data_IF_233052852146
#
_entry.id   IF_233052852146
#
_cell.length_a   1.000
_cell.length_b   1.000
_cell.length_c   1.000
_cell.angle_alpha   90.00
_cell.angle_beta   90.00
_cell.angle_gamma   90.00
#
_symmetry.space_group_name_H-M   'P 1'
#
loop_
_entity.id
_entity.type
_entity.pdbx_description
1 polymer ?
#
# COMPACT_ATOMS: atom_id res chain seq x y z
N UNK A 1 -7.00 5.85 26.77
CA UNK A 1 -7.19 5.44 25.12
C UNK A 1 -8.25 5.23 25.02
N UNK A 2 -8.94 5.99 23.73
CA UNK A 2 -10.42 6.01 23.49
C UNK A 2 -10.53 4.50 23.40
N UNK A 3 -11.99 4.09 23.66
CA UNK A 3 -12.57 2.48 23.19
C UNK A 3 -12.03 2.15 22.15
N UNK A 4 -12.28 2.97 21.16
CA UNK A 4 -12.50 3.35 19.18
C UNK A 4 -10.81 2.69 19.26
N UNK A 5 -10.08 2.99 20.06
CA UNK A 5 -8.37 2.89 19.53
C UNK A 5 -8.03 1.12 19.64
N UNK A 6 -8.67 0.97 21.00
CA UNK A 6 -8.37 -0.33 21.48
C UNK A 6 -9.07 -1.20 20.53
N UNK A 7 -10.45 -1.12 20.18
CA UNK A 7 -11.02 -1.92 18.85
C UNK A 7 -10.18 -2.21 17.35
N UNK A 8 -9.57 -0.83 17.05
CA UNK A 8 -9.02 -0.98 16.02
C UNK A 8 -7.70 -1.54 16.09
N UNK A 9 -6.67 -1.55 17.05
CA UNK A 9 -5.90 -2.37 17.69
C UNK A 9 -6.20 -4.04 17.66
N UNK A 10 -7.34 -4.25 18.24
CA UNK A 10 -7.80 -5.86 18.31
C UNK A 10 -8.10 -6.33 17.22
N UNK A 11 -8.92 -5.21 15.91
CA UNK A 11 -8.97 -5.71 14.85
C UNK A 11 -8.10 -6.19 13.64
N UNK A 12 -6.80 -5.06 13.83
CA UNK A 12 -5.71 -5.48 13.24
C UNK A 12 -4.68 -6.90 14.03
N UNK A 13 -4.69 -6.83 15.10
CA UNK A 13 -4.05 -7.86 15.89
C UNK A 13 -4.92 -9.35 15.56
N UNK A 14 -6.63 -8.98 15.35
CA UNK A 14 -7.03 -10.71 14.96
C UNK A 14 -6.97 -10.53 13.43
N UNK A 15 -6.96 -9.40 12.63
CA UNK A 15 -6.15 -10.37 11.03
C UNK A 15 -4.95 -10.95 10.94
N UNK A 16 -4.31 -10.24 11.83
CA UNK A 16 -2.62 -10.62 12.30
C UNK A 16 -2.30 -12.34 12.70
N UNK A 17 -3.27 -12.56 13.55
CA UNK A 17 -3.48 -13.65 14.27
C UNK A 17 -3.61 -14.80 13.24
N UNK A 18 -4.88 -14.27 12.09
CA UNK A 18 -5.64 -15.08 11.38
C UNK A 18 -4.27 -15.35 10.43
N UNK A 19 -4.08 -14.75 9.87
CA UNK A 19 -2.77 -14.75 8.86
C UNK A 19 -1.41 -15.68 9.31
N UNK A 20 -0.91 -15.50 10.59
CA UNK A 20 0.31 -15.81 10.90
C UNK A 20 0.30 -17.34 12.11
N UNK A 21 -1.35 -17.52 12.54
CA UNK A 21 -1.21 -18.80 13.39
C UNK A 21 -1.55 -20.14 12.22
N UNK A 22 -0.31 -21.29 12.72
CA UNK A 22 -0.57 -22.44 11.71
C UNK A 22 -1.54 -22.94 10.97
N UNK A 23 -2.85 -23.23 11.66
CA UNK A 23 -4.09 -24.02 11.39
C UNK A 23 -4.72 -22.30 10.44
N UNK A 24 -4.93 -21.08 10.51
CA UNK A 24 -5.32 -20.42 9.55
C UNK A 24 -4.25 -19.69 8.30
N UNK A 25 -3.19 -19.82 8.65
CA UNK A 25 -2.16 -19.84 7.66
C UNK A 25 -2.53 -20.28 6.36
N UNK A 26 -2.36 -22.10 6.76
CA UNK A 26 -2.87 -22.86 5.71
C UNK A 26 -4.35 -22.40 4.47
N UNK A 27 -5.18 -21.84 5.29
CA UNK A 27 -6.66 -21.26 4.79
C UNK A 27 -6.05 -20.04 4.19
N UNK A 28 -5.39 -18.99 4.59
CA UNK A 28 -5.15 -17.56 4.39
C UNK A 28 -3.71 -18.03 2.84
N UNK A 29 -3.24 -19.24 2.61
CA UNK A 29 -2.40 -19.76 1.73
C UNK A 29 -2.84 -19.86 0.83
N UNK A 30 -3.88 -20.95 1.22
CA UNK A 30 -4.87 -21.92 0.15
C UNK A 30 -5.47 -20.96 -0.79
N UNK A 31 -6.39 -19.90 0.29
CA UNK A 31 -7.26 -18.83 -0.41
C UNK A 31 -6.46 -17.77 -1.17
N UNK A 32 -5.53 -17.35 -0.94
CA UNK A 32 -4.63 -16.16 -2.03
C UNK A 32 -4.16 -17.34 -2.94
N UNK A 33 -3.86 -17.74 -2.84
CA UNK A 33 -3.30 -19.04 -4.33
C UNK A 33 -4.46 -19.29 -4.94
N UNK A 34 -5.63 -19.70 -4.42
CA UNK A 34 -6.82 -20.05 -5.54
C UNK A 34 -7.53 -18.89 -5.83
N UNK A 35 -7.50 -17.70 -5.09
CA UNK A 35 -8.61 -16.78 -5.23
C UNK A 35 -7.73 -15.39 -5.61
N UNK A 36 -6.76 -14.99 -6.39
CA UNK A 36 -5.33 -14.29 -5.94
C UNK A 36 -5.61 -13.09 -6.49
N UNK A 37 -6.65 -12.57 -7.01
CA UNK A 37 -7.03 -11.21 -7.00
C UNK A 37 -8.51 -10.99 -6.03
N UNK A 38 -9.40 -11.62 -5.96
CA UNK A 38 -10.51 -11.52 -4.69
C UNK A 38 -9.48 -11.41 -3.24
N UNK A 39 -8.43 -12.12 -3.40
CA UNK A 39 -7.94 -11.71 -1.89
C UNK A 39 -6.90 -10.94 -2.01
N UNK A 40 -6.24 -9.99 -3.00
CA UNK A 40 -5.38 -8.75 -2.92
C UNK A 40 -6.50 -7.63 -3.27
N UNK A 41 -7.47 -7.80 -3.78
CA UNK A 41 -8.84 -6.98 -3.14
C UNK A 41 -9.17 -6.62 -1.51
N UNK A 42 -9.11 -7.81 -1.21
CA UNK A 42 -10.13 -7.84 0.65
C UNK A 42 -8.80 -7.27 1.41
N UNK A 43 -7.58 -7.85 1.13
CA UNK A 43 -6.44 -7.46 1.75
C UNK A 43 -6.13 -6.00 1.84
N UNK A 44 -6.44 -5.44 1.05
CA UNK A 44 -5.59 -4.05 0.63
C UNK A 44 -6.63 -3.58 0.82
N UNK A 45 -8.11 -3.36 0.82
CA UNK A 45 -9.08 -2.63 0.90
C UNK A 45 -9.54 -2.62 2.40
N UNK A 46 -8.95 -3.94 2.98
CA UNK A 46 -9.69 -3.91 4.67
C UNK A 46 -8.30 -3.13 5.58
N UNK A 47 -6.54 -3.27 4.98
CA UNK A 47 -5.27 -3.22 5.70
C UNK A 47 -5.01 -1.58 5.40
N UNK A 48 -5.58 -1.04 4.09
CA UNK A 48 -5.24 0.44 4.08
C UNK A 48 -6.15 1.64 4.00
N UNK A 49 -7.29 1.18 4.38
CA UNK A 49 -8.41 1.72 4.74
C UNK A 49 -7.91 1.55 6.28
N UNK A 50 -7.77 0.68 6.73
CA UNK A 50 -7.08 0.60 7.88
C UNK A 50 -6.59 1.63 8.70
N UNK A 51 -4.94 1.63 7.72
CA UNK A 51 -4.08 2.42 8.11
C UNK A 51 -4.67 3.92 7.65
N UNK A 52 -5.83 4.43 6.85
CA UNK A 52 -5.81 6.21 6.74
C UNK A 52 -6.59 6.64 7.45
N UNK A 53 -7.73 4.98 7.77
CA UNK A 53 -8.65 5.83 9.44
C UNK A 53 -7.71 6.02 10.88
N UNK A 54 -6.54 5.42 10.70
CA UNK A 54 -5.61 5.18 11.99
C UNK A 54 -5.27 6.98 11.78
N UNK A 55 -4.85 7.18 10.51
CA UNK A 55 -3.48 8.23 10.30
C UNK A 55 -4.51 9.82 10.45
N UNK A 56 -6.09 9.60 10.09
CA UNK A 56 -7.09 10.39 10.19
C UNK A 56 -7.40 10.76 12.14
N UNK A 57 -7.34 9.55 12.38
CA UNK A 57 -6.96 9.59 14.03
C UNK A 57 -6.67 10.20 14.45
N UNK A 58 -5.33 9.79 14.37
CA UNK A 58 -3.73 10.51 14.63
C UNK A 58 -3.86 12.23 14.49
N UNK A 59 -4.56 12.31 13.57
CA UNK A 59 -4.25 13.86 13.00
C UNK A 59 -5.48 14.95 13.51
N UNK A 60 -6.82 14.15 13.58
CA UNK A 60 -8.38 14.78 13.62
C UNK A 60 -8.59 14.20 15.45
N UNK A 61 -8.49 13.29 15.50
CA UNK A 61 -8.63 12.73 16.72
C UNK A 61 -10.32 12.07 16.43
N UNK A 62 -10.31 11.56 15.73
CA UNK A 62 -11.97 10.85 15.21
C UNK A 62 -11.32 10.06 13.89
N UNK A 63 -12.23 8.95 14.07
CA UNK A 63 -12.21 7.94 13.45
C UNK A 63 -12.74 8.28 12.25
N UNK A 64 -14.23 8.34 11.96
CA UNK A 64 -15.26 8.60 11.41
C UNK A 64 -15.86 9.54 10.86
N UNK A 65 -14.87 10.63 9.96
CA UNK A 65 -15.41 11.97 9.40
C UNK A 65 -14.67 11.83 8.07
N UNK A 66 -14.54 11.31 7.56
CA UNK A 66 -14.52 11.36 6.41
C UNK A 66 -15.25 11.25 5.34
N UNK A 67 -15.92 12.39 4.64
CA UNK A 67 -16.46 11.72 3.41
C UNK A 67 -15.50 11.19 2.59
N UNK A 68 -16.34 9.55 1.89
CA UNK A 68 -16.23 9.02 0.72
C UNK A 68 -14.77 7.51 1.58
N UNK A 69 -14.82 7.45 2.50
CA UNK A 69 -14.12 6.30 3.25
C UNK A 69 -14.26 4.86 2.45
N UNK A 70 -15.59 4.72 2.65
CA UNK A 70 -15.87 3.41 1.43
C UNK A 70 -15.75 3.41 0.22
N UNK A 71 -15.89 4.47 -0.11
CA UNK A 71 -15.49 4.35 -1.76
C UNK A 71 -13.97 4.59 -2.07
N UNK A 72 -12.73 4.99 -1.17
CA UNK A 72 -11.69 4.78 -0.71
C UNK A 72 -11.24 3.47 -0.72
N UNK A 73 -11.97 2.75 0.01
CA UNK A 73 -11.75 1.45 0.46
C UNK A 73 -11.65 0.26 -0.70
N UNK A 74 -12.70 0.79 -1.56
CA UNK A 74 -13.24 0.38 -3.10
C UNK A 74 -12.05 0.28 -3.91
N UNK A 75 -11.93 1.83 -3.81
CA UNK A 75 -10.65 1.86 -4.69
C UNK A 75 -9.23 1.31 -4.19
N UNK A 76 -9.07 0.74 -3.03
CA UNK A 76 -7.67 0.31 -2.12
C UNK A 76 -7.88 -0.76 -2.97
N UNK A 77 -8.87 -1.54 -2.57
CA UNK A 77 -9.13 -3.19 -2.93
C UNK A 77 -8.94 -3.30 -4.24
N UNK A 78 -9.21 -2.47 -5.54
CA UNK A 78 -8.87 -2.35 -6.96
C UNK A 78 -7.19 -2.01 -7.02
N UNK A 79 -6.57 -1.50 -6.23
CA UNK A 79 -5.21 -1.35 -6.05
C UNK A 79 -4.62 -2.82 -5.89
N UNK A 80 -5.65 -3.70 -5.03
CA UNK A 80 -4.80 -4.75 -4.46
C UNK A 80 -4.64 -5.92 -5.89
N UNK A 81 -5.53 -6.02 -6.53
CA UNK A 81 -5.59 -6.25 -7.62
C UNK A 81 -4.91 -6.04 -8.69
N UNK A 82 -4.54 -5.24 -8.29
CA UNK A 82 -3.51 -4.26 -9.79
C UNK A 82 -1.67 -4.63 -8.91
N UNK A 83 -1.93 -4.90 -7.19
CA UNK A 83 -0.03 -5.40 -7.33
C UNK A 83 -0.38 -6.82 -7.18
N UNK A 84 -1.56 -7.45 -7.25
CA UNK A 84 -0.98 -9.31 -8.00
C UNK A 84 -0.85 -9.61 -9.07
N UNK A 85 -1.18 -8.37 -10.15
CA UNK A 85 -0.75 -8.67 -11.08
C UNK A 85 0.88 -8.26 -11.42
N UNK A 86 1.16 -6.57 -10.88
CA UNK A 86 2.16 -5.98 -11.01
C UNK A 86 3.39 -6.48 -10.33
N UNK A 87 3.02 -7.23 -8.92
CA UNK A 87 4.48 -8.32 -8.08
C UNK A 87 5.34 -9.69 -9.18
N UNK A 88 4.42 -10.24 -9.46
CA UNK A 88 5.14 -11.05 -10.64
C UNK A 88 5.41 -10.44 -12.26
N UNK A 89 4.66 -9.48 -12.27
CA UNK A 89 5.42 -9.28 -13.45
C UNK A 89 6.93 -8.53 -13.79
N UNK A 90 6.81 -8.03 -12.24
CA UNK A 90 8.32 -7.69 -12.01
C UNK A 90 9.80 -8.70 -11.37
N UNK A 91 8.68 -9.64 -10.63
CA UNK A 91 9.33 -10.71 -10.08
C UNK A 91 9.72 -11.19 -11.66
N UNK A 92 8.81 -11.90 -12.24
CA UNK A 92 9.52 -12.81 -13.85
C UNK A 92 10.12 -12.38 -14.66
N UNK A 93 10.19 -10.90 -14.82
CA UNK A 93 10.95 -9.66 -15.68
C UNK A 93 12.61 -9.90 -14.95
N UNK A 94 12.78 -9.59 -13.79
CA UNK A 94 13.90 -9.31 -13.31
C UNK A 94 14.41 -11.17 -13.22
N UNK A 95 13.61 -11.73 -13.27
CA UNK A 95 14.19 -13.43 -13.06
C UNK A 95 14.73 -13.50 -14.73
N UNK A 96 14.20 -13.27 -15.64
CA UNK A 96 14.49 -13.56 -16.82
C UNK A 96 16.06 -13.17 -17.27
N UNK A 97 16.04 -11.45 -16.81
CA UNK A 97 17.12 -10.60 -16.80
C UNK A 97 18.48 -11.43 -15.91
N UNK A 98 18.06 -11.62 -14.82
CA UNK A 98 19.37 -12.38 -14.00
C UNK A 98 19.79 -14.11 -14.66
N UNK A 99 18.69 -14.52 -15.35
CA UNK A 99 19.10 -15.78 -16.17
C UNK A 99 19.48 -16.92 -15.16
N UNK A 100 18.61 -16.62 -13.65
CA UNK A 100 19.47 -17.96 -12.72
C UNK A 100 20.40 -17.34 -12.63
N UNK A 101 21.38 -16.62 -12.71
CA UNK A 101 22.92 -16.39 -12.27
C UNK A 101 23.27 -16.24 -11.07
N UNK A 102 23.81 -16.74 -10.31
CA UNK A 102 24.49 -16.68 -8.54
C UNK A 102 25.43 -15.88 -8.80
N UNK A 103 25.28 -14.45 -8.48
CA UNK A 103 26.16 -13.47 -8.43
C UNK A 103 27.21 -13.69 -6.94
N UNK A 104 27.18 -14.21 -5.93
CA UNK A 104 27.81 -14.59 -4.86
C UNK A 104 27.50 -15.72 -4.16
N UNK A 105 28.76 -16.09 -3.24
CA UNK A 105 28.27 -17.56 -3.34
C UNK A 105 27.48 -17.56 -2.08
N UNK A 106 27.15 -16.70 -1.49
CA UNK A 106 26.21 -16.40 -0.03
C UNK A 106 24.64 -16.38 -1.05
N UNK A 107 24.03 -17.40 -0.53
CA UNK A 107 22.68 -17.65 -0.80
C UNK A 107 21.53 -16.71 -0.44
N UNK A 108 21.78 -15.94 1.20
CA UNK A 108 21.34 -14.73 1.35
C UNK A 108 21.29 -13.52 0.57
N UNK A 109 22.36 -13.35 0.17
CA UNK A 109 23.63 -11.87 -0.94
C UNK A 109 22.68 -12.60 -2.16
N UNK A 110 22.38 -12.79 -2.78
CA UNK A 110 22.02 -13.68 -3.80
C UNK A 110 19.95 -13.13 -4.03
N UNK A 111 19.92 -13.95 -2.57
CA UNK A 111 18.05 -13.58 -2.27
C UNK A 111 18.09 -11.51 -2.46
N UNK A 112 19.20 -11.30 -1.56
CA UNK A 112 18.81 -9.83 -1.03
C UNK A 112 18.95 -8.85 -2.63
N UNK A 113 20.03 -9.07 -2.80
CA UNK A 113 20.14 -8.32 -4.79
C UNK A 113 18.83 -8.60 -5.66
N UNK A 114 18.35 -9.86 -5.54
CA UNK A 114 17.64 -10.62 -6.61
C UNK A 114 15.97 -9.69 -6.24
N UNK A 115 15.77 -9.56 -4.76
CA UNK A 115 14.61 -8.93 -4.29
C UNK A 115 14.95 -7.01 -4.31
N UNK A 116 15.88 -6.85 -4.28
CA UNK A 116 16.31 -5.30 -4.52
C UNK A 116 16.34 -4.93 -6.09
N UNK A 117 16.55 -5.82 -7.29
CA UNK A 117 16.55 -4.99 -8.36
C UNK A 117 15.21 -5.32 -8.29
N UNK A 118 14.29 -6.17 -8.28
CA UNK A 118 12.61 -6.30 -8.27
C UNK A 118 12.20 -4.92 -7.86
N UNK A 119 12.52 -4.78 -6.38
CA UNK A 119 12.22 -3.52 -5.54
C UNK A 119 12.38 -1.95 -6.53
N UNK A 120 13.79 -1.82 -7.04
CA UNK A 120 14.25 -0.56 -7.59
C UNK A 120 13.44 -0.60 -8.47
N UNK A 121 13.46 -1.67 -9.78
CA UNK A 121 12.80 -1.40 -11.24
C UNK A 121 11.02 -1.38 -10.60
N UNK A 122 10.78 -1.85 -9.57
CA UNK A 122 9.08 -1.84 -9.88
C UNK A 122 9.14 -0.44 -8.95
N UNK A 123 9.72 0.24 -8.18
CA UNK A 123 9.67 1.36 -7.49
C UNK A 123 9.91 2.71 -8.57
N UNK A 124 10.81 2.26 -9.51
CA UNK A 124 11.34 3.61 -10.43
C UNK A 124 10.09 3.90 -11.66
N UNK A 125 9.87 2.62 -12.11
CA UNK A 125 8.98 2.29 -13.36
C UNK A 125 7.40 2.78 -12.86
N UNK A 126 6.84 1.72 -12.07
CA UNK A 126 5.39 1.20 -11.47
C UNK A 126 4.99 2.34 -10.34
N UNK A 127 5.52 3.14 -9.49
CA UNK A 127 5.16 3.58 -8.08
C UNK A 127 5.09 5.10 -8.67
N UNK A 128 5.15 5.78 -9.44
CA UNK A 128 5.31 7.17 -9.61
C UNK A 128 3.39 6.87 -10.55
N UNK A 129 3.93 6.25 -11.26
CA UNK A 129 2.19 6.31 -12.14
C UNK A 129 1.79 5.49 -10.93
N UNK A 130 1.63 4.67 -10.23
CA UNK A 130 0.29 4.32 -9.55
C UNK A 130 0.09 5.20 -8.25
N UNK A 131 0.87 6.09 -7.73
CA UNK A 131 1.20 7.20 -6.86
C UNK A 131 0.37 8.04 -7.68
N UNK A 132 0.30 8.56 -8.56
CA UNK A 132 -0.32 9.49 -9.65
C UNK A 132 -1.33 9.02 -9.37
N UNK A 133 -2.02 7.72 -10.00
CA UNK A 133 -3.37 7.63 -9.98
C UNK A 133 -3.98 7.15 -9.33
N UNK A 134 -3.82 7.21 -7.80
CA UNK A 134 -4.35 7.18 -6.64
C UNK A 134 -4.53 8.48 -5.93
N UNK A 135 -4.13 9.33 -6.67
CA UNK A 135 -3.49 10.74 -6.14
C UNK A 135 -5.14 11.16 -6.91
N UNK A 136 -5.46 11.00 -8.32
CA UNK A 136 -6.09 11.54 -9.21
C UNK A 136 -7.56 10.89 -8.48
N UNK A 137 -7.35 9.46 -7.90
CA UNK A 137 -8.95 8.70 -7.67
C UNK A 137 -9.04 9.54 -5.94
N UNK A 138 -8.24 9.98 -5.33
CA UNK A 138 -8.70 9.99 -4.07
C UNK A 138 -9.36 11.85 -4.17
N UNK A 139 -8.20 12.58 -5.17
CA UNK A 139 -8.81 14.19 -5.19
C UNK A 139 -10.24 14.09 -5.77
N UNK A 140 -10.62 13.37 -7.10
CA UNK A 140 -11.93 13.01 -7.72
C UNK A 140 -13.02 12.82 -6.10
N UNK A 141 -12.49 11.63 -5.32
CA UNK A 141 -13.35 11.39 -4.23
C UNK A 141 -13.52 12.60 -3.11
N UNK A 142 -12.39 13.12 -2.95
CA UNK A 142 -12.50 14.35 -2.10
C UNK A 142 -13.60 15.79 -2.78
N UNK A 143 -13.20 15.74 -4.21
CA UNK A 143 -14.08 17.07 -4.49
C UNK A 143 -15.31 17.06 -4.12
N UNK A 144 -15.79 15.21 -4.92
CA UNK A 144 -17.37 14.56 -5.32
C UNK A 144 -17.85 14.53 -3.40
N UNK A 145 -16.84 15.00 -2.24
CA UNK A 145 -17.39 14.67 -0.67
C UNK A 145 -18.07 13.54 -0.69
N UNK A 146 -17.08 12.31 -1.15
CA UNK A 146 -18.01 10.84 -0.76
C UNK A 146 -18.82 10.69 -1.74
N UNK A 147 -19.24 11.21 -2.66
CA UNK A 147 -20.72 11.21 -3.19
C UNK A 147 -20.50 10.60 -4.69
N UNK A 148 -21.06 9.24 -4.92
CA UNK A 148 -20.81 8.91 -6.34
C UNK A 148 -21.45 9.93 -7.39
N UNK A 149 -22.94 10.33 -6.78
CA UNK A 149 -23.44 11.70 -8.00
C UNK A 149 -22.18 12.57 -8.07
N UNK A 150 -21.91 13.31 -6.95
CA UNK A 150 -21.25 14.17 -7.33
C UNK A 150 -19.77 14.38 -7.62
N UNK A 151 -19.01 12.59 -7.64
CA UNK A 151 -17.93 12.16 -8.08
C UNK A 151 -18.25 12.23 -9.85
N UNK A 152 -19.07 12.04 -10.36
CA UNK A 152 -19.11 11.78 -11.67
C UNK A 152 -19.43 13.25 -12.23
N UNK A 153 -19.94 13.97 -11.52
CA UNK A 153 -19.82 15.44 -11.89
C UNK A 153 -18.22 16.33 -11.90
N UNK A 154 -17.58 15.80 -11.20
CA UNK A 154 -16.22 16.83 -11.01
C UNK A 154 -15.35 16.78 -12.36
N UNK A 155 -15.14 17.55 -12.69
CA UNK A 155 -14.30 17.98 -13.95
C UNK A 155 -13.02 17.41 -13.85
N UNK A 156 -12.36 16.89 -14.56
CA UNK A 156 -10.95 16.83 -14.64
C UNK A 156 -9.67 17.55 -14.48
N UNK A 157 -10.34 18.75 -15.20
CA UNK A 157 -9.01 20.50 -15.00
C UNK A 157 -9.09 20.50 -13.37
N UNK A 158 -10.24 20.66 -12.44
CA UNK A 158 -10.63 20.82 -11.30
C UNK A 158 -9.58 19.84 -10.27
N UNK A 159 -9.50 18.62 -10.89
CA UNK A 159 -8.52 17.06 -10.33
C UNK A 159 -7.31 17.84 -10.23
N UNK A 160 -6.72 17.96 -11.42
CA UNK A 160 -5.83 18.47 -11.80
C UNK A 160 -4.90 19.66 -10.90
N UNK A 161 -5.61 20.47 -10.98
CA UNK A 161 -5.30 21.79 -10.48
C UNK A 161 -5.33 21.68 -9.01
N UNK A 162 -6.52 20.48 -8.43
CA UNK A 162 -6.37 20.59 -6.71
C UNK A 162 -4.87 19.53 -6.54
N UNK A 163 -3.82 18.77 -7.00
CA UNK A 163 -3.01 18.33 -6.94
C UNK A 163 -2.08 19.18 -6.54
N UNK A 164 -1.36 18.78 -5.55
CA UNK A 164 0.08 19.39 -4.64
C UNK A 164 1.23 18.70 -5.78
N UNK A 165 1.12 18.75 -7.07
CA UNK A 165 2.82 18.40 -8.05
C UNK A 165 3.83 18.62 -7.06
N UNK A 166 3.99 19.73 -6.62
CA UNK A 166 5.39 20.29 -5.94
C UNK A 166 5.88 19.00 -4.60
N UNK A 167 4.79 18.86 -3.98
CA UNK A 167 4.74 17.90 -2.68
C UNK A 167 4.97 16.59 -3.39
N UNK A 168 4.02 16.26 -4.24
CA UNK A 168 4.31 14.75 -5.39
C UNK A 168 5.73 15.02 -5.83
N UNK A 169 6.32 15.65 -6.53
CA UNK A 169 7.68 15.28 -6.54
C UNK A 169 8.94 15.44 -5.64
N UNK A 170 8.96 16.40 -4.64
CA UNK A 170 9.85 17.54 -3.99
C UNK A 170 10.12 15.88 -2.39
N UNK A 171 8.96 15.30 -2.21
CA UNK A 171 8.80 14.05 -1.31
C UNK A 171 8.04 13.06 -1.67
N UNK A 172 7.50 12.64 -2.69
CA UNK A 172 6.31 11.54 -2.79
C UNK A 172 7.79 10.50 -3.38
N UNK A 173 7.89 10.99 -4.80
CA UNK A 173 9.20 10.49 -5.55
C UNK A 173 10.27 10.69 -5.49
N UNK A 174 10.96 12.08 -4.44
CA UNK A 174 12.39 12.22 -4.10
C UNK A 174 12.91 11.38 -3.01
N UNK A 175 12.38 11.29 -1.57
CA UNK A 175 12.06 10.39 -0.61
C UNK A 175 11.37 9.76 -0.27
N UNK A 176 10.27 9.64 -0.56
CA UNK A 176 9.75 8.31 0.13
C UNK A 176 9.63 7.16 -0.74
N UNK A 177 9.80 6.87 -2.14
CA UNK A 177 10.15 6.15 -3.18
C UNK A 177 11.29 5.86 -2.77
N UNK A 178 12.61 6.39 -2.29
CA UNK A 178 14.17 5.88 -2.90
C UNK A 178 14.45 5.73 -0.86
N UNK A 179 13.87 6.50 -0.18
CA UNK A 179 14.00 5.87 1.45
C UNK A 179 12.95 5.30 2.08
N UNK A 180 11.68 4.65 1.95
CA UNK A 180 10.67 4.18 1.96
C UNK A 180 10.72 2.52 1.44
N UNK A 181 10.13 3.19 0.16
CA UNK A 181 9.65 2.21 -0.45
C UNK A 181 10.73 1.04 -1.20
N UNK A 182 12.13 1.44 -1.51
CA UNK A 182 12.59 0.71 -2.14
C UNK A 182 12.90 -0.42 -1.10
N UNK A 183 13.70 0.08 0.50
CA UNK A 183 14.07 -0.42 1.58
C UNK A 183 13.13 -1.56 1.67
N UNK A 184 11.58 -1.20 2.02
CA UNK A 184 10.91 -1.95 2.14
C UNK A 184 10.07 -2.93 1.41
N UNK A 185 10.08 -2.82 -0.06
CA UNK A 185 9.73 -3.58 -0.75
C UNK A 185 11.10 -4.86 -1.39
N UNK A 186 12.03 -4.09 -0.91
CA UNK A 186 12.94 -5.43 -0.84
C UNK A 186 12.94 -6.41 -0.16
N UNK A 187 12.80 -6.30 1.52
CA UNK A 187 12.58 -6.99 2.36
C UNK A 187 10.87 -7.58 1.66
N UNK A 188 10.01 -6.91 1.13
CA UNK A 188 8.61 -7.61 0.69
C UNK A 188 8.99 -8.84 -0.14
N UNK A 189 9.70 -8.42 -1.53
CA UNK A 189 10.38 -9.37 -2.56
C UNK A 189 10.94 -10.63 -2.07
N UNK A 190 11.66 -11.08 -0.30
CA UNK A 190 12.57 -11.61 0.13
C UNK A 190 11.04 -12.75 0.73
N UNK A 191 10.29 -12.16 1.30
CA UNK A 191 8.96 -13.21 1.43
C UNK A 191 8.21 -13.88 0.02
N UNK A 192 7.61 -15.19 0.45
CA UNK A 192 6.76 -16.01 -0.57
C UNK A 192 5.89 -15.25 -0.53
N UNK A 193 5.36 -15.25 -2.29
CA UNK A 193 4.43 -14.34 -3.15
C UNK A 193 3.02 -14.20 -2.72
N UNK A 194 2.38 -15.11 -2.35
CA UNK A 194 1.27 -15.77 -1.20
C UNK A 194 1.21 -13.86 -0.33
N UNK A 195 2.64 -13.70 0.50
CA UNK A 195 2.84 -12.76 1.60
C UNK A 195 3.11 -11.20 1.08
N UNK A 196 3.49 -10.91 -0.43
CA UNK A 196 3.79 -9.88 -0.88
C UNK A 196 2.74 -8.68 -0.60
N UNK A 197 1.47 -9.13 -1.31
CA UNK A 197 0.44 -8.17 -1.50
C UNK A 197 -0.08 -7.63 0.24
N UNK A 198 -0.21 -8.49 1.38
CA UNK A 198 -0.32 -8.05 2.33
C UNK A 198 0.64 -7.30 2.94
N UNK A 199 1.58 -7.64 2.88
CA UNK A 199 2.55 -6.70 3.37
C UNK A 199 2.79 -5.51 3.04
N UNK A 200 2.57 -5.14 1.65
CA UNK A 200 2.36 -4.50 1.22
C UNK A 200 1.18 -3.49 2.09
N UNK A 201 0.51 -4.19 2.17
CA UNK A 201 -1.04 -3.17 2.36
C UNK A 201 -0.26 -2.94 4.14
N UNK A 202 0.28 -3.94 5.05
CA UNK A 202 0.74 -3.12 6.15
C UNK A 202 1.60 -2.00 6.02
N UNK A 203 2.50 -2.19 5.27
CA UNK A 203 3.43 -0.77 5.05
C UNK A 203 2.85 0.82 4.47
N UNK A 204 1.17 0.50 3.93
CA UNK A 204 0.85 2.02 3.78
C UNK A 204 0.41 2.35 5.72
N UNK A 205 0.01 1.61 6.20
CA UNK A 205 -0.72 1.93 7.14
C UNK A 205 1.14 2.14 8.22
N UNK A 206 1.83 1.58 7.99
CA UNK A 206 3.63 1.91 8.87
C UNK A 206 3.76 3.65 8.36
N UNK A 207 3.51 3.95 6.73
CA UNK A 207 4.23 5.40 5.83
C UNK A 207 3.25 6.37 6.57
N UNK A 208 1.92 6.19 6.75
CA UNK A 208 0.68 6.87 7.70
C UNK A 208 1.13 7.31 8.49
N UNK A 209 1.56 6.73 9.86
CA UNK A 209 1.76 6.47 11.29
C UNK A 209 3.59 7.62 10.92
N UNK A 210 3.98 7.03 10.09
CA UNK A 210 5.16 7.88 10.34
C UNK A 210 5.14 9.71 9.51
N UNK A 211 4.24 9.40 8.70
CA UNK A 211 4.34 10.95 8.02
C UNK A 211 3.16 11.70 8.51
N UNK A 212 2.32 11.08 9.35
CA UNK A 212 1.66 11.89 10.64
C UNK A 212 2.25 12.16 11.74
N UNK A 213 3.10 11.47 12.37
CA UNK A 213 4.05 11.93 13.41
C UNK A 213 5.09 13.18 13.32
N UNK A 214 5.96 13.31 11.72
CA UNK A 214 6.40 13.89 11.54
C UNK A 214 5.86 15.51 11.25
N UNK A 215 4.70 15.16 10.84
CA UNK A 215 4.02 16.92 11.05
C UNK A 215 3.26 17.11 12.32
N UNK A 216 3.42 16.80 12.96
CA UNK A 216 3.19 16.92 14.77
C UNK A 216 4.42 17.57 15.33
N UNK A 217 5.62 17.20 14.87
CA UNK A 217 6.99 17.67 15.47
C UNK A 217 7.21 19.17 14.53
N UNK A 218 6.94 19.31 13.22
CA UNK A 218 6.90 20.68 13.01
C UNK A 218 5.75 22.00 13.38
N UNK A 219 5.21 21.24 14.28
CA UNK A 219 3.89 22.34 14.98
C UNK A 219 4.13 22.29 16.11
N UNK A 220 5.15 21.75 17.12
CA UNK A 220 5.56 22.17 18.38
C UNK A 220 6.98 23.32 17.82
#
# INVERSE_FOLDING_TARGET
>A
MKIKDFIWGCILLFISLFVFLPRTNQIFVELTTRFPYAMGFLKTMILASMGEILVKRIRTGYYFRDPGVYIKAIIWGFLGMVFVFVFPLFDGGIKTIFNNQIIFENEFLNKLIYAFMISFSMNVIFAPTFMMFHRFTDTYIDLGEGSIKKIVTVRFDDVVKKIDYHFFFSFVIMKTIPLFWIPAHTITFMLPSTYRVLMASYLSIVLGVLLSLKKQEKKR
#
